data_IF_603592138162
#
_entry.id   IF_603592138162
#
_cell.length_a   1.000
_cell.length_b   1.000
_cell.length_c   1.000
_cell.angle_alpha   90.00
_cell.angle_beta   90.00
_cell.angle_gamma   90.00
#
_symmetry.space_group_name_H-M   'P 1'
#
loop_
_entity.id
_entity.type
_entity.pdbx_description
1 polymer ?
#
# COMPACT_ATOMS: atom_id res chain seq x y z
N UNK A 1 1.95 6.72 43.60
CA UNK A 1 1.64 5.70 42.88
C UNK A 1 3.07 5.17 41.97
N UNK A 2 3.72 4.40 42.30
CA UNK A 2 4.77 3.62 42.11
C UNK A 2 4.38 3.19 40.50
N UNK A 3 5.66 3.39 39.53
CA UNK A 3 5.60 3.03 38.16
C UNK A 3 6.15 2.06 38.18
N UNK A 4 5.66 0.93 37.50
CA UNK A 4 6.43 -0.53 37.78
C UNK A 4 8.13 -0.16 36.40
N UNK A 5 8.88 -1.28 37.42
CA UNK A 5 9.97 -1.66 36.77
C UNK A 5 10.52 -1.73 35.29
N UNK A 6 10.74 -1.28 34.20
CA UNK A 6 10.80 -1.64 33.01
C UNK A 6 11.53 -2.78 32.96
N UNK A 7 10.83 -4.06 32.27
CA UNK A 7 11.19 -5.49 31.72
C UNK A 7 12.49 -5.37 31.07
N UNK A 8 13.34 -6.73 31.19
CA UNK A 8 14.66 -6.63 30.89
C UNK A 8 14.64 -7.68 28.98
N UNK A 9 14.96 -7.27 28.60
CA UNK A 9 15.12 -8.16 27.59
C UNK A 9 15.24 -10.08 27.84
N UNK A 10 15.80 -10.75 29.01
CA UNK A 10 16.26 -11.27 29.22
C UNK A 10 14.67 -12.10 29.56
N UNK A 11 13.52 -11.07 30.17
CA UNK A 11 12.42 -11.59 30.44
C UNK A 11 11.03 -12.33 28.89
N UNK A 12 12.39 -11.69 28.03
CA UNK A 12 11.07 -12.83 27.03
C UNK A 12 11.32 -14.14 26.75
N UNK A 13 12.94 -14.48 27.28
CA UNK A 13 12.97 -16.17 27.27
C UNK A 13 13.02 -16.78 28.03
N UNK A 14 12.04 -15.97 29.28
CA UNK A 14 11.83 -16.79 30.58
C UNK A 14 10.54 -17.02 30.08
N UNK A 15 9.57 -15.97 30.00
CA UNK A 15 8.22 -16.02 29.23
C UNK A 15 7.80 -17.18 28.41
N UNK A 16 8.78 -16.67 27.14
CA UNK A 16 8.97 -18.16 25.85
C UNK A 16 9.06 -19.58 26.75
N UNK A 17 9.80 -19.64 27.29
CA UNK A 17 9.98 -21.32 28.53
C UNK A 17 9.08 -21.40 29.05
N UNK A 18 8.33 -20.18 30.00
CA UNK A 18 7.14 -20.65 30.74
C UNK A 18 5.75 -20.83 29.91
N UNK A 19 5.62 -20.47 29.00
CA UNK A 19 4.57 -20.62 27.79
C UNK A 19 4.73 -22.63 27.39
N UNK A 20 6.21 -22.44 27.09
CA UNK A 20 6.32 -24.04 26.31
C UNK A 20 6.41 -25.02 27.48
N UNK A 21 6.26 -24.70 29.17
CA UNK A 21 6.04 -25.75 29.65
C UNK A 21 4.68 -25.74 30.35
N UNK A 22 3.96 -24.99 29.99
CA UNK A 22 2.52 -25.08 30.73
C UNK A 22 1.81 -25.91 29.50
N UNK A 23 0.63 -26.97 30.73
CA UNK A 23 0.08 -28.15 29.95
C UNK A 23 -1.27 -27.88 29.35
N UNK A 24 -1.26 -26.57 28.34
CA UNK A 24 -2.97 -26.38 28.09
C UNK A 24 -2.69 -26.80 26.59
N UNK A 25 -3.28 -27.73 26.05
CA UNK A 25 -3.62 -28.43 24.87
C UNK A 25 -3.96 -27.61 23.57
N UNK A 26 -4.43 -26.53 23.54
CA UNK A 26 -4.00 -25.97 22.14
C UNK A 26 -2.98 -24.51 22.20
N UNK A 27 -2.39 -24.80 23.39
CA UNK A 27 -1.16 -22.97 23.25
C UNK A 27 -0.06 -23.70 22.52
N UNK A 28 0.72 -24.90 21.47
CA UNK A 28 1.25 -24.34 20.38
C UNK A 28 0.08 -24.13 19.33
N UNK A 29 -0.99 -24.45 19.27
CA UNK A 29 -1.73 -23.73 17.68
C UNK A 29 -2.03 -22.27 17.78
N UNK A 30 -2.33 -21.64 18.72
CA UNK A 30 -2.30 -20.05 19.69
C UNK A 30 -1.32 -19.46 19.32
N UNK A 31 0.08 -20.60 19.61
CA UNK A 31 1.28 -19.70 19.52
C UNK A 31 2.06 -19.99 18.40
N UNK A 32 1.41 -20.81 17.29
CA UNK A 32 1.64 -20.37 16.38
C UNK A 32 1.06 -19.55 15.03
N UNK A 33 0.10 -19.53 15.44
CA UNK A 33 -1.11 -18.11 15.09
C UNK A 33 -0.69 -16.87 15.09
N UNK A 34 -0.10 -16.69 16.55
CA UNK A 34 0.36 -15.46 17.06
C UNK A 34 1.62 -14.79 16.51
N UNK A 35 2.42 -16.46 15.48
CA UNK A 35 3.53 -16.00 14.88
C UNK A 35 3.18 -15.97 13.70
N UNK A 36 2.57 -16.58 13.24
CA UNK A 36 2.24 -16.56 11.54
C UNK A 36 1.74 -15.64 11.30
N UNK A 37 0.72 -14.67 12.08
CA UNK A 37 -0.17 -13.58 11.53
C UNK A 37 0.91 -12.29 10.92
N UNK A 38 1.70 -11.72 12.25
CA UNK A 38 3.04 -10.92 11.64
C UNK A 38 3.25 -11.16 10.74
N UNK A 39 4.40 -12.51 11.12
CA UNK A 39 4.86 -13.00 9.73
C UNK A 39 4.55 -12.91 8.15
N UNK A 40 3.96 -13.42 7.80
CA UNK A 40 2.56 -13.05 6.98
C UNK A 40 2.66 -11.82 6.28
N UNK A 41 2.20 -10.87 7.34
CA UNK A 41 2.18 -9.65 7.23
C UNK A 41 3.69 -8.87 6.57
N UNK A 42 4.82 -9.36 7.69
CA UNK A 42 6.11 -8.47 7.70
C UNK A 42 5.99 -9.72 5.89
N UNK A 43 6.14 -10.61 5.37
CA UNK A 43 6.71 -10.88 4.16
C UNK A 43 5.52 -10.76 3.31
N UNK A 44 4.42 -9.91 3.13
CA UNK A 44 3.53 -9.57 2.01
C UNK A 44 4.22 -7.79 2.05
N UNK A 45 5.10 -7.12 2.92
CA UNK A 45 5.33 -5.96 2.60
C UNK A 45 6.54 -6.16 1.61
N UNK A 46 7.56 -6.93 2.36
CA UNK A 46 8.81 -7.86 1.78
C UNK A 46 8.31 -8.58 0.32
N UNK A 47 7.28 -8.99 0.05
CA UNK A 47 7.21 -9.11 -1.54
C UNK A 47 7.02 -7.96 -1.89
N UNK A 48 6.02 -7.29 -1.73
CA UNK A 48 5.53 -6.23 -2.06
C UNK A 48 6.37 -4.74 -2.34
N UNK A 49 7.60 -4.72 -1.36
CA UNK A 49 8.96 -3.41 -1.60
C UNK A 49 9.18 -4.04 -2.79
N UNK A 50 9.49 -4.94 -3.63
CA UNK A 50 9.93 -5.61 -4.76
C UNK A 50 9.71 -5.10 -6.02
N UNK A 51 8.89 -4.35 -6.00
CA UNK A 51 8.23 -3.57 -7.32
C UNK A 51 9.22 -2.25 -7.99
N UNK A 52 9.57 -2.27 -9.00
CA UNK A 52 10.34 -1.63 -9.58
C UNK A 52 10.47 -0.35 -9.20
N UNK A 53 11.27 0.59 -8.62
CA UNK A 53 11.45 2.09 -8.72
C UNK A 53 10.57 2.86 -9.81
N UNK A 54 9.74 3.65 -9.63
CA UNK A 54 8.81 4.28 -10.82
C UNK A 54 10.03 4.73 -11.55
N UNK A 55 9.40 4.32 -13.52
CA UNK A 55 10.44 4.52 -14.41
C UNK A 55 10.56 6.54 -13.96
N UNK A 56 11.51 6.98 -14.35
CA UNK A 56 11.70 8.38 -14.76
C UNK A 56 10.60 9.22 -15.77
N UNK A 57 9.30 9.83 -15.62
CA UNK A 57 8.82 10.42 -16.43
C UNK A 57 9.41 11.39 -16.88
N UNK A 58 9.34 11.05 -17.88
CA UNK A 58 10.35 12.19 -18.86
C UNK A 58 8.95 13.42 -19.02
N UNK A 59 8.91 14.25 -18.78
CA UNK A 59 8.05 15.27 -18.80
C UNK A 59 8.63 16.30 -20.12
N UNK A 60 7.96 16.41 -21.34
CA UNK A 60 8.68 17.34 -22.05
C UNK A 60 7.93 18.55 -21.98
N UNK A 61 8.16 19.23 -21.65
CA UNK A 61 7.42 20.95 -21.63
C UNK A 61 7.99 21.34 -23.04
N UNK A 62 6.73 21.71 -23.93
CA UNK A 62 7.21 22.23 -25.47
C UNK A 62 7.36 23.66 -25.24
N UNK A 63 8.37 23.86 -25.72
CA UNK A 63 8.70 25.59 -26.09
C UNK A 63 7.44 26.77 -26.53
N UNK A 64 7.22 27.16 -26.12
CA UNK A 64 5.68 27.74 -27.33
C UNK A 64 6.45 29.17 -27.45
N UNK A 65 5.96 29.56 -28.78
CA UNK A 65 6.58 31.01 -29.36
C UNK A 65 5.95 32.08 -28.11
N UNK A 66 6.32 33.03 -27.93
CA UNK A 66 5.78 33.79 -27.13
C UNK A 66 4.72 35.17 -28.13
N UNK A 67 4.57 35.18 -29.31
CA UNK A 67 3.63 35.19 -30.10
C UNK A 67 1.81 34.67 -29.77
N UNK A 68 1.98 33.79 -28.51
CA UNK A 68 1.14 32.55 -29.30
C UNK A 68 -0.52 33.58 -28.74
N UNK A 69 -1.93 33.40 -29.29
CA UNK A 69 -2.41 34.06 -28.82
C UNK A 69 -3.91 32.91 -28.03
N UNK A 70 -4.28 33.73 -26.55
CA UNK A 70 -5.39 33.33 -25.97
C UNK A 70 -6.13 32.05 -26.31
N UNK A 71 -6.44 32.07 -27.80
CA UNK A 71 -7.59 31.66 -28.65
C UNK A 71 -6.75 30.15 -28.70
N UNK A 72 -6.00 29.99 -29.08
CA UNK A 72 -4.86 28.74 -29.61
C UNK A 72 -3.96 28.30 -27.87
N UNK A 73 -4.04 28.81 -26.81
CA UNK A 73 -4.06 28.24 -25.48
C UNK A 73 -5.41 27.43 -24.97
N UNK A 74 -6.48 28.39 -25.15
CA UNK A 74 -7.69 27.67 -24.93
C UNK A 74 -8.23 26.72 -25.66
N UNK A 75 -7.54 26.76 -26.84
CA UNK A 75 -8.23 25.45 -27.58
C UNK A 75 -7.50 24.43 -27.45
N UNK A 76 -6.18 24.78 -27.41
CA UNK A 76 -4.67 23.26 -26.80
C UNK A 76 -5.38 22.95 -25.60
N UNK A 77 -5.51 23.80 -24.70
CA UNK A 77 -5.90 22.92 -22.86
C UNK A 77 -7.33 22.20 -23.28
N UNK A 78 -8.63 22.54 -24.06
CA UNK A 78 -9.71 21.61 -24.22
C UNK A 78 -9.21 20.23 -24.64
N UNK A 79 -8.02 20.05 -25.49
CA UNK A 79 -7.50 19.11 -26.23
C UNK A 79 -6.87 18.38 -25.29
N UNK A 80 -6.03 19.04 -24.45
CA UNK A 80 -5.27 18.01 -23.29
C UNK A 80 -6.20 17.21 -22.22
N UNK A 81 -7.44 18.81 -21.46
CA UNK A 81 -8.01 18.39 -20.80
C UNK A 81 -8.79 17.04 -21.16
N UNK A 82 -9.33 16.90 -22.62
CA UNK A 82 -10.05 15.42 -23.06
C UNK A 82 -9.04 14.41 -22.53
N UNK A 83 -7.69 14.26 -22.87
CA UNK A 83 -7.36 13.33 -22.95
C UNK A 83 -6.82 12.92 -21.86
N UNK A 84 -6.56 13.87 -20.47
CA UNK A 84 -6.67 13.78 -18.95
C UNK A 84 -7.89 12.86 -18.64
N UNK A 85 -8.98 13.32 -19.02
CA UNK A 85 -10.63 13.01 -18.92
C UNK A 85 -10.73 11.31 -19.45
N UNK A 86 -9.78 11.19 -20.33
CA UNK A 86 -9.62 9.57 -21.06
C UNK A 86 -9.02 8.39 -20.30
N UNK A 87 -8.18 9.43 -19.78
CA UNK A 87 -6.93 8.12 -19.01
C UNK A 87 -7.54 8.27 -17.30
N UNK A 88 -8.29 9.25 -17.18
CA UNK A 88 -8.91 9.08 -15.71
C UNK A 88 -10.08 8.37 -16.09
N UNK A 89 -10.85 8.14 -16.92
CA UNK A 89 -12.32 7.34 -17.03
C UNK A 89 -11.53 5.73 -17.29
N UNK A 90 -10.36 5.60 -18.17
CA UNK A 90 -10.00 4.04 -18.42
C UNK A 90 -9.46 3.70 -16.87
N UNK A 91 -9.01 4.50 -16.01
CA UNK A 91 -8.67 4.31 -15.29
C UNK A 91 -9.55 3.85 -13.70
N UNK A 92 -10.52 4.41 -14.00
CA UNK A 92 -11.92 4.50 -13.13
C UNK A 92 -12.50 3.19 -13.44
N UNK A 93 -12.26 2.23 -14.82
CA UNK A 93 -13.22 1.48 -15.10
C UNK A 93 -12.03 0.41 -15.08
N UNK A 94 -10.76 0.21 -14.90
CA UNK A 94 -9.85 -0.79 -14.18
C UNK A 94 -9.96 -0.89 -12.85
N UNK A 95 -10.08 -0.24 -12.05
CA UNK A 95 -10.77 0.06 -10.58
C UNK A 95 -11.96 -0.62 -10.72
N UNK A 96 -12.93 -0.21 -11.03
CA UNK A 96 -14.06 -0.60 -11.09
C UNK A 96 -14.69 -2.51 -11.64
N UNK A 97 -13.26 -2.78 -12.56
CA UNK A 97 -13.39 -4.25 -13.13
C UNK A 97 -12.91 -4.84 -11.72
N UNK A 98 -11.82 -4.53 -11.41
CA UNK A 98 -11.08 -4.81 -10.04
C UNK A 98 -11.95 -4.92 -8.55
N UNK A 99 -13.00 -4.22 -9.35
CA UNK A 99 -13.95 -4.27 -7.65
C UNK A 99 -14.90 -5.39 -7.46
N UNK A 100 -15.48 -5.25 -8.96
CA UNK A 100 -16.40 -6.45 -9.61
C UNK A 100 -15.49 -7.67 -9.22
N UNK A 101 -14.94 -8.15 -9.67
CA UNK A 101 -13.83 -9.27 -9.48
C UNK A 101 -13.74 -9.56 -8.00
N UNK A 102 -13.49 -8.89 -7.03
CA UNK A 102 -13.53 -8.54 -5.62
C UNK A 102 -14.74 -8.46 -4.74
N UNK A 103 -15.72 -8.28 -5.36
CA UNK A 103 -16.94 -8.43 -5.03
C UNK A 103 -17.33 -7.26 -4.04
N UNK A 104 -16.78 -6.15 -4.48
CA UNK A 104 -16.84 -4.46 -3.95
C UNK A 104 -17.48 -4.14 -4.96
N UNK A 105 -18.91 -3.72 -4.20
CA UNK A 105 -19.98 -2.49 -5.07
C UNK A 105 -19.06 -0.94 -4.66
N UNK A 106 -19.21 -0.34 -6.25
CA UNK A 106 -18.60 1.08 -6.25
C UNK A 106 -19.64 1.74 -6.54
N UNK A 107 -20.19 2.30 -6.24
CA UNK A 107 -21.57 3.28 -6.55
C UNK A 107 -20.86 4.55 -7.07
#
# INVERSE_FOLDING_TARGET
>A
MAIPRPSKPSAVWRDLRAFMAGNQRHKLLIGLISVLIPALLVAGFYVDSRVDPPKPQMYFIPSWPATRSDAEIIAQQKIDQKKLDAKREAKRQEYRRLADQLGIKVD
#
